data_IF_930133280989
#
_entry.id   IF_930133280989
#
_cell.length_a   1.000
_cell.length_b   1.000
_cell.length_c   1.000
_cell.angle_alpha   90.00
_cell.angle_beta   90.00
_cell.angle_gamma   90.00
#
_symmetry.space_group_name_H-M   'P 1'
#
loop_
_entity.id
_entity.type
_entity.pdbx_description
1 polymer ?
#
# COMPACT_ATOMS: atom_id res chain seq x y z
N UNK A 1 9.17 21.98 3.92
CA UNK A 1 8.04 20.91 4.09
C UNK A 1 7.08 20.49 3.40
N UNK A 2 7.22 19.22 2.55
CA UNK A 2 6.05 18.91 1.55
C UNK A 2 6.09 17.70 1.65
N UNK A 3 4.53 17.67 1.64
CA UNK A 3 3.19 16.63 1.94
C UNK A 3 2.89 16.25 0.40
N UNK A 4 3.06 14.76 0.27
CA UNK A 4 2.11 14.60 -1.14
C UNK A 4 0.77 12.88 -0.46
N UNK A 5 -0.02 13.09 -0.68
CA UNK A 5 -1.22 12.40 -0.72
C UNK A 5 -1.68 11.73 -2.06
N UNK A 6 -1.41 10.71 -1.97
CA UNK A 6 -2.12 9.96 -3.32
C UNK A 6 -2.77 8.61 -3.13
N UNK A 7 -3.68 8.94 -3.78
CA UNK A 7 -5.05 7.21 -3.82
C UNK A 7 -4.61 6.75 -5.29
N UNK A 8 -3.68 5.59 -4.89
CA UNK A 8 -3.08 4.55 -5.74
C UNK A 8 -3.91 3.59 -6.69
N UNK A 9 -5.38 3.50 -6.00
CA UNK A 9 -6.00 2.51 -6.56
C UNK A 9 -5.75 1.21 -7.00
N UNK A 10 -4.80 0.41 -5.79
CA UNK A 10 -4.33 -0.29 -5.96
C UNK A 10 -2.58 -0.29 -6.48
N UNK A 11 -1.50 -1.01 -5.43
CA UNK A 11 -0.24 -0.87 -5.42
C UNK A 11 0.37 -2.72 -6.02
N UNK A 12 -0.63 -3.70 -6.51
CA UNK A 12 -0.66 -5.02 -6.55
C UNK A 12 0.32 -5.12 -7.68
N UNK A 13 0.48 -4.22 -8.74
CA UNK A 13 1.27 -4.30 -9.94
C UNK A 13 2.55 -3.46 -9.92
N UNK A 14 4.13 -4.52 -10.41
CA UNK A 14 5.49 -3.95 -9.84
C UNK A 14 5.50 -3.01 -10.85
N UNK A 15 5.08 -2.90 -11.94
CA UNK A 15 5.32 -1.38 -12.73
C UNK A 15 4.55 -0.13 -12.07
N UNK A 16 3.35 -0.26 -11.79
CA UNK A 16 2.81 0.96 -10.80
C UNK A 16 3.88 0.95 -9.62
N UNK A 17 4.30 0.21 -8.85
CA UNK A 17 5.09 0.89 -7.57
C UNK A 17 6.31 1.07 -8.04
N UNK A 18 6.89 0.51 -9.27
CA UNK A 18 7.73 1.54 -10.25
C UNK A 18 7.71 2.79 -10.24
N UNK A 19 6.66 2.85 -10.64
CA UNK A 19 6.38 4.65 -11.25
C UNK A 19 6.03 5.32 -9.67
N UNK A 20 5.54 4.72 -8.78
CA UNK A 20 5.16 6.04 -7.69
C UNK A 20 6.67 6.11 -6.83
N UNK A 21 7.28 5.33 -6.77
CA UNK A 21 8.99 4.79 -6.51
C UNK A 21 9.77 6.04 -7.39
N UNK A 22 9.49 6.21 -8.48
CA UNK A 22 10.43 7.11 -9.43
C UNK A 22 9.36 8.82 -8.69
N UNK A 23 8.32 8.84 -8.61
CA UNK A 23 7.74 10.26 -8.50
C UNK A 23 8.06 10.47 -6.72
N UNK A 24 8.35 9.45 -5.90
CA UNK A 24 8.28 10.07 -4.97
C UNK A 24 10.50 10.28 -4.57
N UNK A 25 10.93 9.69 -5.38
CA UNK A 25 11.96 10.02 -5.67
C UNK A 25 12.95 11.15 -6.11
N UNK A 26 11.89 11.55 -7.22
CA UNK A 26 12.17 12.96 -7.98
C UNK A 26 11.49 14.14 -7.27
N UNK A 27 10.64 13.99 -6.32
CA UNK A 27 9.53 15.13 -5.41
C UNK A 27 10.54 15.44 -4.42
N UNK A 28 10.89 14.25 -3.52
CA UNK A 28 11.96 14.02 -2.35
C UNK A 28 10.75 14.54 -1.41
N UNK A 29 9.74 14.31 -1.07
CA UNK A 29 8.71 14.58 0.14
C UNK A 29 9.34 14.43 1.70
N UNK A 30 8.68 15.24 2.32
CA UNK A 30 8.86 14.68 3.71
C UNK A 30 7.82 13.99 4.44
N UNK A 31 6.65 14.04 3.87
CA UNK A 31 5.50 13.28 3.92
C UNK A 31 4.83 12.39 2.61
N UNK A 32 4.27 11.25 2.81
CA UNK A 32 4.02 10.43 2.04
C UNK A 32 2.71 9.95 2.62
N UNK A 33 1.68 10.11 2.03
CA UNK A 33 0.15 9.14 2.14
C UNK A 33 -0.29 8.52 1.51
N UNK A 34 -0.37 6.83 1.21
CA UNK A 34 -0.45 6.50 -0.03
C UNK A 34 -1.95 5.38 0.43
N UNK A 35 -3.02 6.01 -0.38
CA UNK A 35 -4.22 5.07 0.06
C UNK A 35 -4.76 4.19 -1.09
N UNK A 36 -6.21 3.33 -0.52
CA UNK A 36 -6.59 2.42 -1.76
C UNK A 36 -5.38 1.58 -2.28
N UNK A 37 -4.32 1.13 -1.50
CA UNK A 37 -3.52 -0.06 -1.50
C UNK A 37 -3.67 -1.25 -1.91
N UNK A 38 -5.16 -1.44 -1.75
CA UNK A 38 -5.67 -2.89 -1.47
C UNK A 38 -5.18 -3.92 -1.36
N UNK A 39 -3.52 -4.03 -0.36
CA UNK A 39 -2.64 -5.00 -0.24
C UNK A 39 -3.22 -5.26 1.20
N UNK A 40 -3.66 -6.52 1.70
CA UNK A 40 -3.84 -6.98 3.09
C UNK A 40 -2.81 -6.94 3.93
N UNK A 41 -1.23 -7.24 3.40
CA UNK A 41 -0.32 -7.23 4.36
C UNK A 41 1.01 -5.85 3.63
N UNK A 42 1.19 -4.57 4.64
CA UNK A 42 1.91 -3.49 3.85
C UNK A 42 3.19 -4.00 5.14
N UNK A 43 3.71 -4.88 4.10
CA UNK A 43 5.17 -5.44 5.13
C UNK A 43 6.69 -4.30 5.05
N UNK A 44 7.58 -4.01 5.41
CA UNK A 44 8.58 -3.05 5.57
C UNK A 44 9.37 -3.17 4.15
N UNK A 45 9.36 -4.62 3.85
CA UNK A 45 9.57 -5.05 2.06
C UNK A 45 8.81 -4.14 1.17
N UNK A 46 7.74 -4.15 1.34
CA UNK A 46 6.61 -3.88 0.68
C UNK A 46 6.91 -1.89 0.51
N UNK A 47 7.13 -1.23 1.55
CA UNK A 47 7.62 0.12 1.78
C UNK A 47 8.71 0.61 1.52
N UNK A 48 9.76 -0.24 1.67
CA UNK A 48 11.09 -0.36 0.73
C UNK A 48 10.97 -0.57 -0.79
N UNK A 49 10.42 -0.85 -1.63
CA UNK A 49 9.97 -1.09 -2.38
C UNK A 49 9.01 0.15 -2.90
N UNK A 50 8.36 0.55 -3.31
CA UNK A 50 7.99 2.12 -2.83
C UNK A 50 8.42 3.18 -2.65
N UNK A 51 9.31 3.40 -1.25
CA UNK A 51 10.10 4.48 -0.90
C UNK A 51 11.17 4.38 -0.68
N UNK A 52 12.54 4.98 -1.38
CA UNK A 52 13.75 4.52 -0.90
C UNK A 52 14.42 5.28 -0.11
N UNK A 53 13.82 6.32 0.23
CA UNK A 53 14.46 7.53 1.66
C UNK A 53 14.55 6.84 3.06
N UNK A 54 16.09 7.42 3.17
CA UNK A 54 16.64 6.52 4.35
C UNK A 54 16.29 6.68 5.67
N UNK A 55 15.90 6.68 6.81
CA UNK A 55 15.30 6.77 8.02
C UNK A 55 13.92 6.99 7.80
N UNK A 56 12.80 5.92 7.07
CA UNK A 56 11.58 6.59 7.20
C UNK A 56 10.49 6.21 8.58
N UNK A 57 10.08 6.36 8.99
CA UNK A 57 9.05 5.69 9.74
C UNK A 57 7.74 5.88 8.87
N UNK A 58 7.57 5.06 8.70
CA UNK A 58 6.01 4.37 8.31
C UNK A 58 4.57 3.54 9.49
N UNK A 59 3.70 3.69 9.18
CA UNK A 59 2.17 3.63 9.86
C UNK A 59 1.47 2.76 8.50
N UNK A 60 1.64 1.82 8.84
CA UNK A 60 0.12 1.11 7.99
C UNK A 60 -1.11 1.22 8.41
N UNK A 61 -2.24 1.81 8.10
CA UNK A 61 -3.68 1.64 8.73
C UNK A 61 -4.33 0.53 8.10
N UNK A 62 -5.44 -0.65 8.60
CA UNK A 62 -6.05 -0.72 7.84
C UNK A 62 -7.51 0.05 7.62
N UNK A 63 -7.52 -0.44 5.77
CA UNK A 63 -8.76 0.99 5.40
C UNK A 63 -9.87 -0.35 6.02
N UNK A 64 -10.65 0.42 6.45
CA UNK A 64 -11.59 -0.09 6.94
C UNK A 64 -12.89 0.10 6.10
N UNK A 65 -12.65 -0.34 5.15
CA UNK A 65 -13.68 -0.80 3.46
C UNK A 65 -13.16 -2.12 2.99
N UNK A 66 -12.47 -2.91 3.67
CA UNK A 66 -12.33 -4.41 3.36
C UNK A 66 -12.68 -5.39 4.69
N UNK A 67 -13.96 -5.52 4.23
CA UNK A 67 -14.50 -6.29 5.37
C UNK A 67 -13.80 -7.82 4.37
N UNK A 68 -12.49 -8.35 4.75
CA UNK A 68 -12.33 -9.72 4.77
C UNK A 68 -13.70 -10.34 5.85
N UNK A 69 -14.82 -10.98 4.84
CA UNK A 69 -15.71 -11.57 4.96
C UNK A 69 -15.15 -12.56 5.03
N UNK A 70 -14.34 -13.49 6.05
CA UNK A 70 -14.09 -14.31 6.70
C UNK A 70 -15.08 -15.61 6.41
N UNK A 71 -14.72 -15.95 5.00
CA UNK A 71 -15.57 -16.86 4.11
C UNK A 71 -14.95 -18.69 5.21
N UNK A 72 -13.94 -18.54 5.92
CA UNK A 72 -13.44 -20.10 6.28
C UNK A 72 -14.74 -19.76 7.95
N UNK A 73 -15.08 -18.81 8.24
CA UNK A 73 -16.53 -18.75 9.49
C UNK A 73 -17.89 -19.35 8.92
N UNK A 74 -17.68 -18.99 8.09
CA UNK A 74 -19.54 -19.49 6.95
C UNK A 74 -19.58 -20.72 6.33
N UNK A 75 -18.66 -21.76 5.92
CA UNK A 75 -19.00 -22.74 5.72
C UNK A 75 -19.27 -23.66 4.33
N UNK A 76 -19.50 -22.09 3.29
CA UNK A 76 -20.00 -22.40 2.38
C UNK A 76 -18.30 -23.59 1.70
N UNK A 77 -18.52 -24.63 1.95
CA UNK A 77 -17.44 -25.77 0.15
C UNK A 77 -18.33 -25.41 -0.72
N UNK A 78 -16.87 -24.99 -1.75
CA UNK A 78 -17.46 -24.94 -2.96
C UNK A 78 -17.34 -26.18 -3.53
N UNK A 79 -18.30 -26.57 -4.08
CA UNK A 79 -18.95 -27.33 -5.39
C UNK A 79 -19.05 -27.24 -6.46
N UNK A 80 -17.78 -28.26 -7.09
CA UNK A 80 -17.26 -28.29 -8.19
C UNK A 80 -16.52 -27.37 -8.49
#
# INVERSE_FOLDING_TARGET
MKIISWNVRGLGSRNKRRMVKDFLRSENPDVVMIQETKKEICDRRFVGSVWTVRNKEWVALPGVWGIKWDFDHLGFKNSE
#
